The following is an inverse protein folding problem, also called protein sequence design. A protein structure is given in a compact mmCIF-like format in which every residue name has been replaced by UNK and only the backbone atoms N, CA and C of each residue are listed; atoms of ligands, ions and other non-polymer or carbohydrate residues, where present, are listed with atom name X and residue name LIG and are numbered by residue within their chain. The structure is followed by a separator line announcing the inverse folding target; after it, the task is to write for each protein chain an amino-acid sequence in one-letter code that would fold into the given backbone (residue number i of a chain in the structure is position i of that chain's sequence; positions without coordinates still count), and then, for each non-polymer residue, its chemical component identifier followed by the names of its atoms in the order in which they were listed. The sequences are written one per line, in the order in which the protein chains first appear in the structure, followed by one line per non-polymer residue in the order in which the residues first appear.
data_IF_843027342571
#
_entry.id   IF_843027342571
#
_cell.length_a   1.000
_cell.length_b   1.000
_cell.length_c   1.000
_cell.angle_alpha   90.00
_cell.angle_beta   90.00
_cell.angle_gamma   90.00
#
_symmetry.space_group_name_H-M   'P 1'
#
loop_
_entity.id
_entity.type
_entity.pdbx_description
1 polymer ?
#
# COMPACT_ATOMS: atom_id res chain seq x y z
N UNK A 1 6.07 9.89 10.47
CA UNK A 1 6.78 9.52 9.04
C UNK A 1 7.64 10.16 8.50
N UNK A 2 8.65 9.23 9.71
CA UNK A 2 10.22 9.74 9.68
C UNK A 2 11.56 9.24 9.10
N UNK A 3 10.77 8.38 8.62
CA UNK A 3 12.23 7.76 7.56
C UNK A 3 11.28 6.78 6.20
N UNK A 4 12.13 6.18 5.48
CA UNK A 4 12.19 5.05 4.50
C UNK A 4 10.98 5.93 3.13
N UNK A 5 9.48 5.47 2.68
CA UNK A 5 8.96 5.42 1.85
C UNK A 5 8.12 7.04 2.24
N UNK A 6 7.94 6.76 3.77
CA UNK A 6 6.75 7.88 4.43
C UNK A 6 7.61 9.45 4.48
N UNK A 7 8.90 8.91 4.88
CA UNK A 7 9.93 9.92 4.83
C UNK A 7 9.70 10.69 3.39
N UNK A 8 10.57 9.78 2.90
CA UNK A 8 10.26 10.44 1.03
C UNK A 8 9.25 11.10 0.13
N UNK A 9 8.13 10.69 1.28
CA UNK A 9 6.79 10.75 0.71
C UNK A 9 6.22 12.51 1.06
N UNK A 10 6.41 12.66 2.29
CA UNK A 10 6.91 14.15 3.22
C UNK A 10 7.64 14.99 2.42
N UNK A 11 8.94 14.43 2.45
CA UNK A 11 10.02 15.26 2.31
C UNK A 11 9.62 16.07 0.89
N UNK A 12 9.15 15.07 -0.19
CA UNK A 12 8.84 15.85 -1.76
C UNK A 12 7.14 16.45 -1.65
N UNK A 13 6.44 15.94 -0.77
CA UNK A 13 5.09 16.63 -0.96
C UNK A 13 4.93 18.17 -0.07
N UNK A 14 5.74 18.06 0.75
CA UNK A 14 5.32 18.85 2.31
C UNK A 14 5.17 18.77 2.87
N UNK A 15 5.38 19.63 4.18
CA UNK A 15 4.48 19.04 5.85
C UNK A 15 3.25 19.51 5.84
N UNK A 16 2.23 19.58 5.07
CA UNK A 16 0.88 19.53 4.96
C UNK A 16 0.53 18.22 5.33
N UNK A 17 1.41 17.40 4.19
CA UNK A 17 1.22 16.10 4.21
C UNK A 17 0.68 15.19 5.82
N UNK A 18 1.61 15.53 6.44
CA UNK A 18 2.19 15.19 7.96
C UNK A 18 1.21 15.91 9.14
N UNK A 19 1.08 17.30 8.72
CA UNK A 19 0.15 17.89 10.04
C UNK A 19 -1.77 17.59 9.44
N UNK A 20 -2.24 16.81 8.42
CA UNK A 20 -3.36 16.73 8.11
C UNK A 20 -3.00 14.82 8.17
N UNK A 21 -2.31 14.38 8.33
CA UNK A 21 -2.01 12.95 8.80
C UNK A 21 -2.50 12.80 10.01
N UNK A 22 -1.87 13.69 11.32
CA UNK A 22 -1.82 13.86 12.40
C UNK A 22 -3.18 14.44 13.12
N UNK A 23 -3.67 15.33 12.65
CA UNK A 23 -5.07 16.32 13.09
C UNK A 23 -6.14 14.28 12.89
N UNK A 24 -6.00 13.84 11.92
CA UNK A 24 -6.77 12.60 12.09
C UNK A 24 -6.82 11.38 12.91
N UNK A 25 -5.91 11.49 13.46
CA UNK A 25 -5.07 10.15 14.04
C UNK A 25 -6.09 10.49 15.67
N UNK A 26 -5.34 9.45 16.35
CA UNK A 26 -4.51 8.39 16.54
C UNK A 26 -5.37 7.05 15.16
N UNK A 27 -4.63 6.54 14.66
CA UNK A 27 -5.11 5.57 13.53
C UNK A 27 -4.58 4.26 14.41
N UNK A 28 -4.98 2.91 14.19
CA UNK A 28 -5.20 1.77 14.74
C UNK A 28 -4.08 1.06 13.52
N UNK A 29 -3.56 0.06 13.64
CA UNK A 29 -2.59 -0.97 12.71
C UNK A 29 -3.63 -1.40 12.10
N UNK A 30 -3.44 -1.51 10.66
CA UNK A 30 -4.15 -1.77 9.38
C UNK A 30 -5.36 -0.79 9.29
N UNK A 31 -5.59 0.40 9.66
CA UNK A 31 -6.63 1.45 9.14
C UNK A 31 -5.83 2.65 8.64
N UNK A 32 -6.43 3.15 7.93
CA UNK A 32 -5.48 4.19 6.99
C UNK A 32 -6.47 5.22 7.32
N UNK A 33 -5.79 6.23 7.06
CA UNK A 33 -6.35 8.07 7.05
C UNK A 33 -5.78 9.33 5.45
N UNK A 34 -6.82 9.62 4.88
CA UNK A 34 -6.37 9.86 3.59
C UNK A 34 -5.99 11.76 3.73
N UNK A 35 -5.24 12.00 3.28
CA UNK A 35 -4.62 13.50 3.09
C UNK A 35 -4.62 13.72 1.68
N UNK A 36 -4.45 15.19 1.75
CA UNK A 36 -3.89 15.87 0.44
C UNK A 36 -2.40 14.97 -0.40
N UNK A 37 -2.20 14.99 -1.32
CA UNK A 37 -0.79 15.19 -1.78
C UNK A 37 0.19 16.16 -1.47
N UNK A 38 -0.43 17.25 -1.18
CA UNK A 38 0.75 18.49 -1.12
C UNK A 38 1.08 18.81 -2.02
N UNK A 39 2.47 19.29 -2.33
CA UNK A 39 3.40 19.37 -3.77
C UNK A 39 3.35 18.14 -4.71
N UNK A 40 2.89 17.09 -4.71
CA UNK A 40 3.30 16.08 -5.24
C UNK A 40 1.87 16.12 -6.33
N UNK A 41 2.89 15.08 -7.28
CA UNK A 41 1.28 15.22 -8.75
C UNK A 41 0.55 14.42 -8.31
N UNK A 42 0.24 13.45 -7.47
CA UNK A 42 -0.85 12.66 -6.77
C UNK A 42 -1.99 13.22 -6.45
N UNK A 43 -3.18 12.92 -6.50
CA UNK A 43 -4.37 13.63 -5.97
C UNK A 43 -4.26 13.83 -4.46
N UNK A 44 -3.86 12.01 -3.39
CA UNK A 44 -4.17 12.47 -2.33
C UNK A 44 -3.10 11.35 -1.87
N UNK A 45 -2.33 10.86 -0.51
CA UNK A 45 -2.06 10.30 0.33
C UNK A 45 -3.01 9.73 1.35
N UNK A 46 -2.46 8.24 0.99
CA UNK A 46 -3.42 6.68 1.75
C UNK A 46 -2.31 6.79 2.88
N UNK A 47 -2.39 6.76 4.27
CA UNK A 47 -1.77 6.57 5.31
C UNK A 47 -2.15 5.12 6.46
N UNK A 48 -1.48 4.15 5.42
CA UNK A 48 -1.94 2.73 5.66
C UNK A 48 -0.54 2.78 7.02
N UNK A 49 -1.68 2.11 8.51
CA UNK A 49 -0.91 1.85 9.11
C UNK A 49 -0.41 0.53 9.78
N UNK A 50 0.75 -0.27 8.90
CA UNK A 50 0.85 -1.07 9.17
C UNK A 50 1.62 -1.98 9.96
N UNK A 51 2.01 -1.23 10.34
CA UNK A 51 2.87 -1.30 11.90
C UNK A 51 2.34 -0.48 13.15
N UNK A 52 2.58 -1.33 14.35
CA UNK A 52 2.48 -0.84 15.88
C UNK A 52 3.46 0.09 16.42
N UNK A 53 3.06 0.67 17.66
CA UNK A 53 4.04 1.20 18.30
C UNK A 53 5.19 0.79 18.53
N UNK A 54 5.11 -0.38 19.02
CA UNK A 54 6.30 -1.71 18.90
C UNK A 54 7.22 -2.36 17.76
N UNK A 55 6.58 -1.50 16.70
CA UNK A 55 7.70 -1.84 15.71
C UNK A 55 7.38 -3.53 15.08
N UNK A 56 6.28 -3.79 15.08
CA UNK A 56 5.67 -5.16 14.81
C UNK A 56 4.62 -4.84 13.82
N UNK A 57 5.01 -5.71 12.68
CA UNK A 57 3.57 -5.75 11.75
C UNK A 57 3.58 -7.10 11.49
N UNK A 58 2.18 -7.64 11.18
CA UNK A 58 2.11 -8.79 10.96
C UNK A 58 1.44 -9.27 9.50
N UNK A 59 1.00 -10.50 8.87
CA UNK A 59 0.12 -10.63 7.57
C UNK A 59 -0.92 -9.82 7.45
N UNK A 60 -1.43 -10.19 8.74
CA UNK A 60 -3.17 -10.11 8.83
C UNK A 60 -3.05 -8.16 9.14
N UNK A 61 -2.19 -7.75 9.53
CA UNK A 61 -1.92 -5.69 9.38
C UNK A 61 -1.52 -5.55 7.58
N UNK A 62 -0.78 -6.64 7.15
CA UNK A 62 -0.45 -5.79 5.88
C UNK A 62 -1.65 -6.13 4.76
N UNK A 63 -2.46 -7.24 5.28
CA UNK A 63 -3.74 -7.37 4.35
C UNK A 63 -4.90 -6.15 4.89
N UNK A 64 -5.19 -6.23 6.30
CA UNK A 64 -6.11 -5.37 6.53
C UNK A 64 -5.89 -3.72 5.92
N UNK A 65 -4.62 -3.14 6.19
CA UNK A 65 -4.00 -2.50 5.45
C UNK A 65 -4.23 -1.93 4.01
N UNK A 66 -3.66 -2.81 3.06
CA UNK A 66 -4.00 -3.38 1.93
C UNK A 66 -5.06 -3.27 1.37
N UNK A 67 -6.45 -3.67 1.98
CA UNK A 67 -7.99 -3.43 1.49
C UNK A 67 -8.23 -2.37 1.95
N UNK A 68 -7.95 -1.86 2.90
CA UNK A 68 -8.60 -0.52 3.86
C UNK A 68 -8.27 0.21 2.70
N UNK A 69 -6.40 0.46 2.46
CA UNK A 69 -6.65 1.64 1.18
C UNK A 69 -7.00 1.41 -0.20
N UNK A 70 -7.42 0.15 -0.93
CA UNK A 70 -8.28 0.38 -1.70
C UNK A 70 -9.38 0.63 -1.44
N UNK A 71 -10.21 0.29 -0.69
CA UNK A 71 -11.67 0.82 0.10
C UNK A 71 -11.77 2.56 -0.04
N UNK A 72 -10.29 2.94 0.42
CA UNK A 72 -10.11 4.33 1.05
C UNK A 72 -9.97 5.13 -0.31
N UNK A 73 -9.27 4.43 -1.34
CA UNK A 73 -9.22 4.85 -2.99
C UNK A 73 -10.74 4.81 -3.87
N UNK A 74 -11.23 3.81 -3.79
CA UNK A 74 -13.03 3.85 -4.08
C UNK A 74 -13.76 4.65 -3.55
N UNK A 75 -13.82 4.89 -2.30
CA UNK A 75 -14.72 5.88 -1.69
C UNK A 75 -14.19 7.50 -2.36
N UNK A 76 -13.00 7.49 -2.90
CA UNK A 76 -12.33 8.89 -3.94
C UNK A 76 -12.55 8.92 -4.89
N UNK A 77 -13.10 7.91 -5.72
CA UNK A 77 -13.22 7.32 -7.42
C UNK A 77 -12.16 7.77 -7.94
N UNK A 78 -11.19 7.16 -7.20
CA UNK A 78 -9.70 7.53 -8.30
C UNK A 78 -9.64 6.42 -8.91
N UNK A 79 -8.99 6.55 -10.21
CA UNK A 79 -8.85 5.77 -11.72
C UNK A 79 -7.21 4.69 -11.27
N UNK A 80 -6.34 5.01 -10.17
CA UNK A 80 -5.64 4.55 -9.92
C UNK A 80 -4.56 4.47 -9.08
N UNK A 81 -3.95 4.01 -8.03
CA UNK A 81 -3.63 3.47 -7.23
C UNK A 81 -1.63 3.15 -6.97
N UNK A 82 -1.07 3.67 -5.92
CA UNK A 82 0.17 2.82 -5.83
C UNK A 82 0.92 2.74 -4.43
N UNK A 83 1.37 1.44 -4.25
CA UNK A 83 1.69 0.87 -2.98
C UNK A 83 3.09 0.42 -2.75
N UNK A 84 3.75 0.49 -1.64
CA UNK A 84 4.72 0.43 -1.38
C UNK A 84 4.79 -0.80 -1.25
N UNK A 85 6.09 -1.66 -0.92
CA UNK A 85 6.13 -3.10 -0.20
C UNK A 85 5.96 -2.63 1.18
N UNK A 86 4.88 -3.15 1.88
CA UNK A 86 4.47 -3.13 3.48
C UNK A 86 5.18 -3.98 4.21
N UNK A 87 5.50 -3.53 5.22
CA UNK A 87 6.15 -4.11 6.61
C UNK A 87 7.45 -4.55 6.19
N UNK A 88 8.36 -4.23 5.02
CA UNK A 88 9.53 -5.23 4.92
C UNK A 88 10.34 -4.26 4.90
N UNK A 89 10.65 -3.10 5.40
CA UNK A 89 11.66 -2.06 5.94
C UNK A 89 11.57 -2.41 7.36
N UNK A 90 11.12 -1.17 8.22
CA UNK A 90 11.99 -1.68 9.82
C UNK A 90 10.80 -2.71 10.46
N UNK A 91 9.63 -2.98 9.91
CA UNK A 91 8.63 -4.22 10.59
C UNK A 91 9.85 -5.90 10.05
N UNK A 92 10.83 -5.23 9.03
CA UNK A 92 11.71 -6.87 8.39
C UNK A 92 10.77 -8.50 8.22
N UNK A 93 9.57 -7.56 7.79
CA UNK A 93 8.44 -8.36 7.07
C UNK A 93 9.08 -9.64 5.54
N UNK A 94 9.19 -10.55 5.64
CA UNK A 94 9.58 -11.10 4.21
C UNK A 94 8.93 -10.44 2.81
N UNK A 95 10.11 -10.28 2.07
CA UNK A 95 9.41 -9.66 0.64
C UNK A 95 8.67 -11.08 -0.08
N UNK A 96 8.67 -12.18 0.06
CA UNK A 96 7.85 -12.78 -0.67
C UNK A 96 6.23 -13.06 0.01
N UNK A 97 6.08 -13.19 1.19
CA UNK A 97 5.20 -13.11 2.29
C UNK A 97 4.23 -12.05 2.02
N UNK A 98 4.90 -10.58 2.18
CA UNK A 98 4.63 -9.37 1.69
C UNK A 98 3.97 -9.34 0.33
N UNK A 99 4.59 -9.46 -0.92
CA UNK A 99 4.00 -9.96 -1.97
C UNK A 99 2.77 -10.84 -2.11
N UNK A 100 2.64 -11.95 -1.66
CA UNK A 100 1.53 -12.56 -1.60
C UNK A 100 0.48 -12.44 -1.34
N UNK A 101 0.78 -12.08 0.15
CA UNK A 101 -0.81 -10.80 0.90
C UNK A 101 -1.22 -9.63 -0.16
N UNK A 102 -0.20 -9.27 -0.44
CA UNK A 102 -0.67 -7.76 -1.29
C UNK A 102 -1.53 -7.93 -2.30
N UNK A 103 -0.14 -8.89 -3.04
CA UNK A 103 -1.12 -9.16 -4.14
C UNK A 103 -2.85 -10.04 -4.81
N UNK A 104 -2.65 -10.74 -3.44
CA UNK A 104 -4.07 -11.91 -3.63
C UNK A 104 -5.20 -10.71 -2.83
N UNK A 105 -4.88 -9.77 -1.87
CA UNK A 105 -5.90 -8.69 -1.51
C UNK A 105 -6.11 -7.96 -2.86
N UNK A 106 -5.15 -7.21 -3.54
CA UNK A 106 -5.49 -6.59 -4.85
C UNK A 106 -6.46 -7.45 -5.84
N UNK A 107 -6.19 -8.36 -6.02
CA UNK A 107 -6.43 -9.78 -6.99
C UNK A 107 -8.13 -9.42 -6.80
N UNK A 108 -8.12 -9.97 -4.97
CA UNK A 108 -9.63 -10.34 -4.48
C UNK A 108 -10.49 -7.94 -4.84
N UNK A 109 -9.83 -7.60 -4.31
CA UNK A 109 -10.51 -6.34 -4.43
C UNK A 109 -10.83 -6.12 -6.36
N UNK A 110 -9.92 -6.36 -7.47
CA UNK A 110 -10.39 -6.34 -8.40
C UNK A 110 -11.66 -7.56 -9.40
N UNK A 111 -11.26 -8.45 -8.10
CA UNK A 111 -12.83 -9.25 -8.90
C UNK A 111 -13.99 -8.58 -8.53
N UNK A 112 -14.21 -7.98 -7.50
CA UNK A 112 -15.31 -6.84 -7.48
C UNK A 112 -15.39 -5.11 -7.98
N UNK A 113 -16.69 -4.48 -8.82
CA UNK A 113 -16.70 -3.30 -8.61
C UNK A 113 -16.03 -2.77 -8.26
N UNK A 114 -15.16 -1.59 -9.10
CA UNK A 114 -14.12 -0.67 -8.42
C UNK A 114 -13.76 0.26 -9.51
N UNK A 115 -13.58 1.37 -8.85
CA UNK A 115 -13.08 2.54 -9.31
C UNK A 115 -11.88 2.77 -10.05
N UNK A 116 -10.59 1.62 -9.06
CA UNK A 116 -9.71 1.26 -9.61
C UNK A 116 -9.61 1.31 -11.22
N UNK A 117 -8.45 1.50 -12.13
CA UNK A 117 -8.36 0.66 -13.59
C UNK A 117 -6.73 0.16 -13.39
N UNK A 118 -5.61 1.13 -12.31
CA UNK A 118 -4.62 0.88 -12.33
C UNK A 118 -4.10 0.40 -11.16
N UNK A 119 -3.54 -0.74 -10.82
CA UNK A 119 -2.60 -0.93 -9.46
C UNK A 119 -0.98 -0.72 -9.20
N UNK A 120 -0.37 0.37 -8.94
CA UNK A 120 1.15 -0.44 -9.36
C UNK A 120 1.59 -0.65 -7.82
N UNK A 121 2.65 -1.56 -7.64
CA UNK A 121 3.66 -1.84 -7.17
C UNK A 121 4.76 -1.36 -6.80
N UNK A 122 5.19 -0.09 -6.37
CA UNK A 122 6.74 0.44 -6.22
C UNK A 122 7.50 0.23 -5.82
N UNK A 123 8.53 -0.52 -6.25
CA UNK A 123 9.47 -1.25 -5.26
C UNK A 123 10.87 -0.81 -5.17
N UNK A 124 11.53 -0.91 -4.41
CA UNK A 124 12.48 -0.54 -4.07
C UNK A 124 13.75 -1.39 -3.93
N UNK A 125 14.89 -1.29 -5.29
CA UNK A 125 15.98 -1.94 -5.71
C UNK A 125 15.38 -3.22 -6.35
N UNK A 126 16.20 -4.00 -6.95
CA UNK A 126 16.00 -5.05 -7.89
C UNK A 126 15.74 -6.76 -6.70
N UNK A 127 15.68 -6.98 -6.14
CA UNK A 127 15.07 -8.14 -5.11
C UNK A 127 13.90 -8.13 -4.75
N UNK A 128 13.60 -6.77 -4.12
CA UNK A 128 12.05 -7.03 -3.83
C UNK A 128 10.93 -6.59 -5.54
N UNK A 129 11.42 -5.74 -6.27
CA UNK A 129 11.14 -6.20 -7.55
C UNK A 129 11.06 -7.88 -8.52
N UNK A 130 12.15 -8.70 -8.53
CA UNK A 130 11.77 -9.67 -8.43
C UNK A 130 11.14 -10.57 -8.07
N UNK A 131 11.22 -10.84 -6.72
CA UNK A 131 10.23 -11.31 -5.57
C UNK A 131 8.57 -10.95 -6.06
N UNK A 132 8.83 -10.26 -5.64
CA UNK A 132 6.89 -9.58 -6.35
C UNK A 132 6.83 -10.03 -7.71
N UNK A 133 7.27 -9.95 -8.60
CA UNK A 133 6.98 -10.44 -10.18
C UNK A 133 6.95 -11.89 -10.02
N UNK A 134 7.85 -12.83 -9.02
CA UNK A 134 7.55 -14.23 -9.29
C UNK A 134 6.54 -14.11 -8.89
N UNK A 135 6.20 -13.91 -7.71
CA UNK A 135 4.74 -14.23 -7.08
C UNK A 135 3.32 -14.12 -7.71
N UNK A 136 3.37 -12.89 -8.25
CA UNK A 136 2.17 -12.07 -9.15
C UNK A 136 2.48 -13.27 -10.38
N UNK A 137 3.21 -13.86 -10.87
CA UNK A 137 3.18 -14.66 -11.97
C UNK A 137 2.30 -16.00 -11.17
N UNK A 138 2.77 -16.56 -10.33
CA UNK A 138 2.32 -17.80 -9.58
C UNK A 138 0.92 -17.10 -9.81
N UNK A 139 0.63 -16.03 -8.63
CA UNK A 139 -1.05 -15.38 -8.72
C UNK A 139 -2.02 -15.31 -9.57
N UNK A 140 -1.32 -14.88 -10.43
CA UNK A 140 -2.34 -14.30 -11.80
C UNK A 140 -2.33 -14.83 -12.86
N UNK A 141 -0.75 -15.80 -12.83
CA UNK A 141 -0.75 -16.78 -14.04
C UNK A 141 -1.22 -17.88 -13.85
N UNK A 142 -2.16 -18.37 -13.18
CA UNK A 142 -3.50 -19.42 -12.96
C UNK A 142 -4.52 -19.20 -14.01
N UNK A 143 -5.04 -17.50 -13.93
CA UNK A 143 -6.29 -17.44 -14.47
C UNK A 143 -6.24 -17.28 -16.42
N UNK A 144 -5.26 -17.85 -17.37
CA UNK A 144 -4.89 -17.50 -18.49
C UNK A 144 -5.25 -18.88 -19.32
N UNK A 145 -5.83 -20.07 -18.66
CA UNK A 145 -5.96 -21.40 -19.35
C UNK A 145 -7.43 -22.00 -19.15
N UNK A 146 -8.14 -20.68 -19.17
CA UNK A 146 -9.83 -20.30 -19.08
C UNK A 146 -10.02 -19.27 -19.91
N UNK A 147 -10.29 -19.67 -21.37
CA UNK A 147 -10.72 -18.42 -22.31
C UNK A 147 -10.83 -19.69 -23.75
#
# INVERSE_FOLDING_TARGET
MGSGVAGAIKARGGPAIEAEAIAQGPVEPGECVVTSAGRLHARFVIHAAVMGQDLHTSDALIERATQNALRAADARRVGSISFPAFGTGVGGFALSDCARIMIEAISAHAATPTSLHLVRLVLFGQPAYETFVAVAREILGHGQDAA
#
